data_IF_071961355864
#
_entry.id   IF_071961355864
#
_cell.length_a   1.000
_cell.length_b   1.000
_cell.length_c   1.000
_cell.angle_alpha   90.00
_cell.angle_beta   90.00
_cell.angle_gamma   90.00
#
_symmetry.space_group_name_H-M   'P 1'
#
loop_
_entity.id
_entity.type
_entity.pdbx_description
1 polymer ?
#
# COMPACT_ATOMS: atom_id res chain seq x y z
N UNK A 1 26.90 27.50 -22.50
CA UNK A 1 25.70 26.40 -22.48
C UNK A 1 26.47 25.31 -21.67
N UNK A 2 25.64 24.57 -20.21
CA UNK A 2 26.10 23.21 -19.52
C UNK A 2 25.45 21.99 -20.59
N UNK A 3 26.14 21.07 -20.91
CA UNK A 3 25.67 20.31 -21.48
C UNK A 3 24.26 19.15 -20.26
N UNK A 4 23.45 19.11 -20.51
CA UNK A 4 22.37 18.65 -20.00
C UNK A 4 22.50 17.10 -20.43
N UNK A 5 23.27 16.06 -19.56
CA UNK A 5 23.44 15.16 -19.07
C UNK A 5 22.26 13.69 -19.30
N UNK A 6 22.36 13.61 -20.87
CA UNK A 6 21.61 12.73 -21.35
C UNK A 6 21.73 11.31 -21.12
N UNK A 7 22.62 10.70 -19.91
CA UNK A 7 23.13 9.17 -19.78
C UNK A 7 21.94 8.98 -18.71
N UNK A 8 21.15 9.49 -18.05
CA UNK A 8 20.44 9.06 -16.88
C UNK A 8 18.83 8.63 -17.50
N UNK A 9 18.45 8.98 -18.38
CA UNK A 9 16.90 8.71 -18.83
C UNK A 9 17.42 7.14 -19.93
N UNK A 10 18.23 6.60 -20.27
CA UNK A 10 18.61 5.63 -21.25
C UNK A 10 18.82 4.70 -20.21
N UNK A 11 19.68 5.02 -19.28
CA UNK A 11 19.39 3.54 -17.55
C UNK A 11 18.31 3.24 -18.00
N UNK A 12 17.93 4.22 -17.38
CA UNK A 12 16.24 3.89 -16.12
C UNK A 12 14.98 2.68 -17.84
N UNK A 13 15.71 3.02 -18.92
CA UNK A 13 14.37 2.71 -19.71
C UNK A 13 14.98 1.38 -19.94
N UNK A 14 16.20 0.95 -19.71
CA UNK A 14 16.88 -0.38 -20.09
C UNK A 14 16.25 -1.43 -19.26
N UNK A 15 16.33 -0.96 -16.96
CA UNK A 15 15.81 -1.65 -16.63
C UNK A 15 14.58 -2.28 -16.62
N UNK A 16 13.67 -1.11 -16.91
CA UNK A 16 12.39 -1.30 -17.17
C UNK A 16 12.03 -2.83 -18.45
N UNK A 17 12.51 -2.23 -19.39
CA UNK A 17 13.10 -3.37 -20.51
C UNK A 17 13.19 -4.42 -20.08
N UNK A 18 14.46 -4.96 -19.31
CA UNK A 18 15.19 -5.70 -18.94
C UNK A 18 14.20 -6.89 -17.88
N UNK A 19 13.80 -5.86 -16.73
CA UNK A 19 12.48 -6.45 -15.67
C UNK A 19 11.39 -7.18 -16.56
N UNK A 20 11.03 -6.06 -17.49
CA UNK A 20 9.99 -6.68 -17.95
C UNK A 20 9.87 -7.99 -19.03
N UNK A 21 11.13 -8.49 -19.37
CA UNK A 21 11.81 -9.38 -20.12
C UNK A 21 11.62 -11.02 -19.08
N UNK A 22 11.94 -10.79 -18.33
CA UNK A 22 12.10 -11.47 -17.02
C UNK A 22 10.73 -11.63 -16.58
N UNK A 23 9.78 -11.03 -16.18
CA UNK A 23 8.53 -10.94 -15.98
C UNK A 23 7.77 -12.14 -17.39
N UNK A 24 7.66 -11.69 -18.34
CA UNK A 24 7.46 -12.60 -19.24
C UNK A 24 8.10 -14.23 -19.25
N UNK A 25 9.23 -13.81 -19.19
CA UNK A 25 9.54 -15.56 -19.23
C UNK A 25 9.03 -16.09 -18.08
N UNK A 26 9.21 -15.99 -16.71
CA UNK A 26 8.63 -16.08 -15.13
C UNK A 26 6.75 -16.73 -15.98
N UNK A 27 6.19 -15.55 -16.31
CA UNK A 27 4.95 -16.00 -17.13
C UNK A 27 5.04 -17.33 -17.80
N UNK A 28 5.46 -17.13 -19.00
CA UNK A 28 5.93 -18.40 -19.88
C UNK A 28 6.16 -19.24 -19.44
N UNK A 29 6.85 -19.83 -18.56
CA UNK A 29 7.83 -20.86 -18.04
C UNK A 29 8.86 -21.12 -18.73
N UNK A 30 9.45 -20.15 -19.15
CA UNK A 30 10.82 -20.10 -20.05
C UNK A 30 11.82 -20.23 -18.47
N UNK A 31 11.53 -19.45 -17.56
CA UNK A 31 12.90 -19.58 -16.34
C UNK A 31 12.07 -19.45 -15.24
N UNK A 32 12.71 -19.86 -14.44
CA UNK A 32 12.23 -19.78 -12.93
C UNK A 32 12.86 -18.51 -12.04
N UNK A 33 11.75 -18.09 -11.06
CA UNK A 33 12.10 -16.84 -10.47
C UNK A 33 13.33 -17.23 -9.97
N UNK A 34 14.57 -16.96 -9.97
CA UNK A 34 15.72 -17.47 -8.91
C UNK A 34 15.84 -17.04 -7.54
N UNK A 35 14.47 -16.28 -6.86
CA UNK A 35 14.28 -15.99 -5.79
C UNK A 35 12.58 -15.76 -5.06
N UNK A 36 12.16 -17.34 -5.98
CA UNK A 36 10.70 -17.48 -5.67
C UNK A 36 9.76 -16.61 -5.44
N UNK A 37 9.98 -15.45 -5.74
CA UNK A 37 8.82 -14.23 -5.57
C UNK A 37 7.99 -14.10 -6.44
N UNK A 38 8.35 -14.00 -7.43
CA UNK A 38 7.46 -13.23 -8.40
C UNK A 38 6.08 -14.64 -8.48
N UNK A 39 4.97 -13.58 -8.70
CA UNK A 39 3.71 -14.19 -8.49
C UNK A 39 2.76 -13.73 -10.03
N UNK A 40 2.50 -13.86 -11.18
CA UNK A 40 2.17 -13.78 -11.73
C UNK A 40 0.65 -13.27 -11.94
N UNK A 41 0.11 -12.48 -12.47
CA UNK A 41 -1.66 -11.78 -12.81
C UNK A 41 -2.50 -12.74 -12.92
N UNK A 42 -1.77 -14.07 -13.78
CA UNK A 42 -2.93 -15.70 -14.02
C UNK A 42 -1.84 -16.27 -13.38
N UNK A 43 -0.91 -16.56 -12.95
CA UNK A 43 -0.13 -17.68 -11.87
C UNK A 43 -0.42 -17.10 -10.34
N UNK A 44 -2.03 -17.48 -10.04
CA UNK A 44 -1.92 -17.31 -8.70
C UNK A 44 -1.01 -18.79 -8.36
N UNK A 45 0.54 -18.43 -7.65
CA UNK A 45 0.33 -20.03 -6.93
C UNK A 45 -1.09 -20.97 -6.39
N UNK A 46 -0.94 -21.97 -6.95
CA UNK A 46 -2.59 -22.79 -6.10
C UNK A 46 -1.79 -22.65 -5.03
N UNK A 47 -2.10 -21.50 -4.09
CA UNK A 47 -1.95 -21.61 -2.73
C UNK A 47 -3.39 -22.01 -2.14
N UNK A 48 -3.47 -23.34 -2.30
CA UNK A 48 -4.36 -23.85 -1.43
C UNK A 48 -4.89 -23.43 -0.70
N UNK A 49 -4.76 -22.25 -0.05
CA UNK A 49 -4.56 -21.31 1.86
C UNK A 49 -4.29 -22.82 2.69
N UNK A 50 -3.14 -23.03 1.88
CA UNK A 50 -2.44 -23.83 3.32
C UNK A 50 -0.68 -24.06 3.04
N UNK A 51 -0.49 -23.20 2.19
CA UNK A 51 1.26 -22.87 2.22
C UNK A 51 1.75 -21.49 2.99
N UNK A 52 3.01 -21.32 3.41
CA UNK A 52 3.46 -20.18 3.82
C UNK A 52 3.56 -19.53 2.09
N UNK A 53 3.55 -18.38 2.49
CA UNK A 53 4.12 -17.12 1.16
C UNK A 53 5.73 -16.91 1.16
N UNK A 54 6.14 -17.05 0.64
CA UNK A 54 7.38 -15.89 0.10
C UNK A 54 7.41 -15.11 0.72
N UNK A 55 8.25 -14.92 1.20
CA UNK A 55 8.93 -13.05 2.31
C UNK A 55 9.80 -12.58 1.30
N UNK A 56 9.52 -11.02 0.42
CA UNK A 56 9.80 -10.88 -0.18
C UNK A 56 10.51 -9.58 0.59
N UNK A 57 11.94 -8.67 0.14
CA UNK A 57 12.45 -7.79 1.06
C UNK A 57 12.10 -6.41 0.41
N UNK A 58 12.01 -5.58 1.21
CA UNK A 58 11.42 -4.25 1.20
C UNK A 58 12.42 -3.07 0.54
N UNK A 59 11.81 -2.67 -0.98
CA UNK A 59 12.44 -1.97 -1.78
C UNK A 59 11.68 -0.93 -2.38
N UNK A 60 11.82 0.24 -2.64
CA UNK A 60 11.20 0.98 -3.58
C UNK A 60 11.63 1.05 -4.69
N UNK A 61 10.59 0.90 -5.37
CA UNK A 61 10.79 0.63 -7.12
C UNK A 61 12.12 1.17 -7.40
N UNK A 62 12.80 2.78 -7.07
CA UNK A 62 14.28 2.62 -7.81
C UNK A 62 15.28 2.17 -7.65
N UNK A 63 14.82 1.36 -6.21
CA UNK A 63 16.16 0.88 -5.20
C UNK A 63 16.53 -0.59 -6.27
N UNK A 64 15.68 -1.40 -6.89
CA UNK A 64 16.11 -2.23 -7.92
C UNK A 64 16.62 -2.25 -8.95
N UNK A 65 17.60 -2.68 -9.14
CA UNK A 65 18.86 -2.80 -10.56
C UNK A 65 18.88 -4.57 -11.05
N UNK A 66 18.34 -4.56 -11.86
CA UNK A 66 18.57 -5.92 -12.74
C UNK A 66 19.53 -5.98 -13.60
N UNK A 67 20.67 -6.65 -13.66
CA UNK A 67 21.61 -6.90 -14.73
C UNK A 67 21.54 -7.49 -15.35
N UNK A 68 21.07 -7.56 -17.05
CA UNK A 68 21.43 -8.57 -17.84
C UNK A 68 22.43 -9.00 -18.13
N UNK A 69 23.11 -10.13 -17.82
CA UNK A 69 24.48 -10.44 -18.46
C UNK A 69 24.46 -10.94 -19.66
N UNK A 70 25.39 -11.30 -20.52
CA UNK A 70 25.65 -11.31 -21.93
C UNK A 70 25.39 -12.86 -22.53
N UNK A 71 25.06 -13.25 -21.32
CA UNK A 71 24.44 -14.76 -21.68
C UNK A 71 22.60 -14.72 -21.81
N UNK A 72 22.37 -13.99 -21.40
CA UNK A 72 21.17 -13.74 -21.24
C UNK A 72 20.16 -13.62 -20.05
N UNK A 73 21.19 -14.49 -19.07
CA UNK A 73 21.08 -14.77 -17.54
C UNK A 73 21.11 -13.16 -16.64
N UNK A 74 19.59 -13.04 -15.72
CA UNK A 74 19.08 -12.29 -15.03
C UNK A 74 20.83 -12.37 -13.82
N UNK A 75 21.35 -11.41 -13.18
CA UNK A 75 21.93 -11.12 -11.55
C UNK A 75 21.13 -9.96 -11.12
N UNK A 76 20.88 -10.27 -9.94
CA UNK A 76 20.60 -9.08 -9.23
C UNK A 76 21.83 -9.14 -8.08
N UNK A 77 22.38 -7.54 -7.98
CA UNK A 77 23.84 -7.66 -7.38
C UNK A 77 23.25 -7.25 -5.90
N UNK A 78 22.28 -7.88 -5.12
CA UNK A 78 21.78 -7.45 -4.34
C UNK A 78 21.82 -8.42 -3.01
N UNK A 79 22.17 -7.51 -1.90
CA UNK A 79 22.21 -7.72 -0.46
C UNK A 79 20.85 -7.63 -0.08
N UNK A 80 19.77 -8.96 -0.15
CA UNK A 80 18.71 -8.98 0.42
C UNK A 80 18.69 -7.84 1.66
N UNK A 81 18.28 -6.96 2.39
CA UNK A 81 18.47 -6.27 3.70
C UNK A 81 17.83 -7.49 4.80
N UNK A 82 18.58 -8.50 5.10
CA UNK A 82 17.93 -9.63 6.28
C UNK A 82 16.48 -8.89 6.64
N UNK A 83 15.39 -8.47 6.69
CA UNK A 83 14.53 -8.74 7.48
C UNK A 83 14.90 -9.85 8.80
N UNK A 84 14.84 -9.31 10.20
CA UNK A 84 15.44 -9.87 11.01
C UNK A 84 13.83 -10.87 10.99
N UNK A 85 14.43 -12.10 10.48
CA UNK A 85 13.96 -13.23 10.83
C UNK A 85 13.90 -13.24 12.33
N UNK A 86 13.18 -13.35 13.03
CA UNK A 86 12.50 -13.06 14.49
C UNK A 86 12.59 -14.47 15.03
N UNK A 87 14.22 -14.65 15.10
CA UNK A 87 14.13 -16.00 16.36
C UNK A 87 14.41 -17.17 14.96
N UNK A 88 15.61 -17.62 15.22
CA UNK A 88 16.38 -19.08 14.79
C UNK A 88 15.27 -20.52 15.03
N UNK A 89 14.54 -20.54 14.00
CA UNK A 89 13.64 -21.80 13.97
C UNK A 89 12.27 -21.40 13.03
N UNK A 90 12.79 -21.24 11.84
CA UNK A 90 11.95 -21.25 10.81
C UNK A 90 10.67 -22.39 10.51
N UNK A 91 10.23 -23.26 11.26
CA UNK A 91 9.24 -23.83 11.52
C UNK A 91 8.33 -23.11 10.99
N UNK A 92 7.26 -23.24 10.19
CA UNK A 92 6.08 -22.38 9.63
C UNK A 92 4.73 -22.04 10.40
N UNK A 93 4.47 -21.86 11.65
CA UNK A 93 3.85 -21.77 12.28
C UNK A 93 2.56 -20.54 11.40
N UNK A 94 1.56 -21.28 10.97
CA UNK A 94 0.61 -19.91 10.36
C UNK A 94 0.59 -18.67 11.67
N UNK A 95 1.00 -17.55 11.23
CA UNK A 95 0.60 -16.55 11.87
C UNK A 95 -1.10 -16.15 12.34
N UNK A 96 -1.76 -16.24 13.04
CA UNK A 96 -3.06 -16.08 13.56
C UNK A 96 -3.25 -14.29 12.90
N UNK A 97 -4.46 -14.03 12.02
CA UNK A 97 -4.91 -12.76 11.11
C UNK A 97 -4.61 -11.94 12.60
N UNK A 98 -4.22 -10.60 12.25
CA UNK A 98 -4.06 -9.53 12.84
C UNK A 98 -4.95 -8.46 12.46
N UNK A 99 -5.83 -7.85 13.34
CA UNK A 99 -6.20 -6.24 13.10
C UNK A 99 -5.85 -5.75 13.75
N UNK A 100 -6.33 -4.52 13.52
CA UNK A 100 -5.97 -3.07 13.67
C UNK A 100 -6.83 -2.33 13.36
N UNK A 101 -7.45 -1.42 14.15
CA UNK A 101 -8.61 -0.69 13.73
C UNK A 101 -8.13 0.99 14.75
N UNK A 102 -8.58 2.01 14.08
CA UNK A 102 -9.34 3.22 14.54
C UNK A 102 -10.03 3.46 15.96
N UNK A 103 -10.89 2.27 16.28
CA UNK A 103 -11.15 2.22 17.73
C UNK A 103 -10.42 1.89 18.63
N UNK A 104 -10.82 3.10 19.48
CA UNK A 104 -9.74 3.30 21.03
C UNK A 104 -8.61 4.08 20.58
N UNK A 105 -7.63 4.25 19.11
CA UNK A 105 -7.12 5.05 18.71
C UNK A 105 -6.94 6.37 18.79
N UNK A 106 -6.41 7.20 19.15
CA UNK A 106 -6.12 8.62 18.96
C UNK A 106 -7.32 8.98 19.03
N UNK A 107 -8.03 8.69 20.44
CA UNK A 107 -9.09 9.41 21.26
C UNK A 107 -8.94 10.84 21.09
N UNK A 108 -10.34 12.03 20.45
CA UNK A 108 -10.28 13.20 20.56
C UNK A 108 -11.37 13.32 21.03
N UNK A 109 -12.14 13.96 22.29
CA UNK A 109 -13.40 14.94 22.94
C UNK A 109 -13.16 15.93 22.81
N UNK A 110 -12.58 16.90 22.37
CA UNK A 110 -12.82 18.16 22.28
C UNK A 110 -13.96 18.60 21.67
N UNK A 111 -14.99 19.93 21.74
CA UNK A 111 -16.19 20.19 21.50
C UNK A 111 -16.23 20.62 20.08
N UNK A 112 -15.64 20.69 19.07
CA UNK A 112 -15.57 20.53 17.59
C UNK A 112 -15.23 18.97 17.11
N UNK A 113 -15.16 18.02 17.75
CA UNK A 113 -15.37 16.85 17.51
C UNK A 113 -15.55 16.02 18.74
N UNK A 114 -17.33 16.21 19.46
CA UNK A 114 -17.39 15.58 20.87
C UNK A 114 -17.90 13.96 20.98
N UNK A 115 -17.83 13.56 19.43
CA UNK A 115 -18.15 12.17 19.15
C UNK A 115 -16.66 11.62 18.78
N UNK A 116 -15.59 12.08 18.46
CA UNK A 116 -14.76 11.87 17.97
C UNK A 116 -14.22 10.99 16.78
N UNK A 117 -15.13 11.70 15.61
CA UNK A 117 -14.91 10.82 14.34
C UNK A 117 -13.88 11.04 13.67
N UNK A 118 -13.12 10.36 12.74
CA UNK A 118 -12.52 10.43 11.67
C UNK A 118 -12.62 11.83 10.58
N UNK A 119 -11.81 12.64 10.59
CA UNK A 119 -12.14 13.63 9.62
C UNK A 119 -11.25 13.45 8.84
N UNK A 120 -10.02 13.68 8.14
CA UNK A 120 -9.22 12.20 7.46
C UNK A 120 -8.36 11.35 7.40
N UNK A 121 -8.02 10.73 6.02
CA UNK A 121 -7.16 9.61 6.11
C UNK A 121 -6.13 10.11 5.03
N UNK A 122 -5.01 9.73 5.15
CA UNK A 122 -3.96 9.79 4.31
C UNK A 122 -3.03 8.45 4.59
N UNK A 123 -2.50 8.60 3.29
CA UNK A 123 -1.04 7.33 3.48
C UNK A 123 0.50 8.37 3.28
N UNK A 124 1.13 7.28 4.32
CA UNK A 124 2.34 7.84 4.55
C UNK A 124 3.47 6.38 3.74
N UNK A 125 4.22 6.49 2.80
CA UNK A 125 5.35 5.80 2.25
C UNK A 125 6.70 6.18 2.74
N UNK A 126 7.63 5.21 2.81
CA UNK A 126 8.91 5.84 2.43
C UNK A 126 9.43 3.94 1.83
N UNK A 127 10.84 4.32 1.60
CA UNK A 127 11.62 2.95 2.10
C UNK A 127 12.23 2.31 3.18
N UNK A 128 12.43 3.48 3.65
CA UNK A 128 12.64 2.90 5.08
C UNK A 128 11.26 2.69 5.78
N UNK A 129 11.51 1.69 7.20
CA UNK A 129 10.74 1.09 8.36
C UNK A 129 9.06 2.18 8.31
N UNK A 130 9.89 3.75 9.14
CA UNK A 130 9.06 4.47 9.49
C UNK A 130 9.08 5.87 8.90
N UNK A 131 8.13 6.00 8.08
CA UNK A 131 7.44 6.75 7.41
C UNK A 131 6.94 8.15 8.42
N UNK A 132 7.23 9.37 8.01
CA UNK A 132 6.57 10.34 8.86
C UNK A 132 5.48 10.42 8.65
N UNK A 133 4.59 10.85 9.57
CA UNK A 133 3.27 11.34 9.44
C UNK A 133 3.23 12.64 9.53
N UNK A 134 1.55 12.80 8.81
CA UNK A 134 1.13 14.13 9.18
C UNK A 134 1.12 14.44 10.33
N UNK A 135 1.69 15.93 10.72
CA UNK A 135 0.78 16.67 12.03
C UNK A 135 -0.01 16.39 12.64
N UNK A 136 -0.16 15.71 14.13
CA UNK A 136 -1.59 15.21 14.72
C UNK A 136 -2.38 13.94 13.94
N UNK A 137 -1.63 13.19 13.11
CA UNK A 137 -2.47 12.02 12.57
C UNK A 137 -1.59 10.76 13.28
N UNK A 138 -2.50 9.59 13.87
CA UNK A 138 -2.23 8.67 14.08
C UNK A 138 -2.59 7.76 13.09
N UNK A 139 -1.11 7.02 13.29
CA UNK A 139 -1.05 5.48 12.36
C UNK A 139 -1.62 4.51 12.89
N UNK A 140 -2.22 3.41 12.05
CA UNK A 140 -2.37 2.10 12.16
C UNK A 140 -1.04 1.55 11.94
N UNK A 141 -0.50 0.65 12.85
CA UNK A 141 0.96 -0.09 12.55
C UNK A 141 0.86 -1.52 12.14
N UNK A 142 0.08 -1.50 10.65
CA UNK A 142 0.10 -2.73 10.01
C UNK A 142 0.92 -1.82 8.76
N UNK A 143 1.64 -2.85 8.20
CA UNK A 143 2.40 -1.90 6.52
C UNK A 143 1.69 -2.70 5.87
N UNK A 144 0.58 -1.65 4.98
CA UNK A 144 -0.18 -2.32 3.85
C UNK A 144 0.64 -3.39 2.84
N UNK A 145 1.91 -3.57 2.57
CA UNK A 145 2.83 -3.97 1.92
C UNK A 145 3.16 -5.42 2.47
N UNK A 146 2.98 -5.45 3.26
CA UNK A 146 3.51 -6.85 4.56
C UNK A 146 3.76 -7.89 3.14
N UNK A 147 5.00 -8.43 3.93
CA UNK A 147 5.95 -9.34 2.88
C UNK A 147 5.70 -9.76 1.63
N UNK A 148 5.13 -8.26 1.13
CA UNK A 148 5.10 -8.46 -0.43
C UNK A 148 6.23 -7.30 -0.63
N UNK A 149 6.84 -7.20 -0.44
CA UNK A 149 8.23 -6.61 -0.49
C UNK A 149 7.91 -4.94 -0.66
N UNK A 150 8.69 -3.89 -1.78
CA UNK A 150 7.58 -2.76 -1.89
C UNK A 150 8.37 -1.66 -0.56
N UNK A 151 7.65 -0.17 -1.01
CA UNK A 151 7.83 0.85 0.24
C UNK A 151 6.98 0.04 1.34
N UNK A 152 7.10 0.71 2.11
CA UNK A 152 6.51 0.50 3.53
C UNK A 152 5.66 1.33 3.96
N UNK A 153 4.08 1.04 3.33
CA UNK A 153 2.78 1.71 3.64
C UNK A 153 2.41 1.79 4.74
N UNK A 154 1.64 3.33 5.14
CA UNK A 154 0.86 3.10 6.10
C UNK A 154 -0.45 3.61 5.97
N UNK A 155 -1.75 3.28 6.46
CA UNK A 155 -2.76 4.17 6.82
C UNK A 155 -2.80 5.29 7.85
N UNK A 156 -3.22 6.29 8.03
CA UNK A 156 -3.03 7.33 8.68
C UNK A 156 -4.26 7.98 9.29
N UNK A 157 -4.92 8.46 10.23
CA UNK A 157 -6.12 8.73 10.05
C UNK A 157 -5.82 10.19 11.38
N UNK A 158 -7.16 11.29 11.29
CA UNK A 158 -6.96 11.96 12.29
C UNK A 158 -8.52 12.64 12.65
N UNK A 159 -8.30 12.81 13.92
CA UNK A 159 -9.84 12.91 14.74
C UNK A 159 -9.81 14.79 14.92
N UNK A 160 -8.98 15.35 15.06
CA UNK A 160 -8.71 16.73 14.69
C UNK A 160 -9.30 17.36 14.04
N UNK A 161 -10.66 17.85 13.78
CA UNK A 161 -10.70 18.72 12.21
C UNK A 161 -9.81 19.94 11.81
N UNK A 162 -8.64 20.62 13.24
CA UNK A 162 -7.76 21.75 12.50
C UNK A 162 -6.66 21.19 12.01
N UNK A 163 -6.81 19.75 12.07
CA UNK A 163 -5.22 19.18 11.46
C UNK A 163 -5.56 18.68 10.54
N UNK A 164 -6.62 18.40 9.66
CA UNK A 164 -7.17 18.15 8.71
C UNK A 164 -6.37 18.51 7.56
N UNK A 165 -4.91 17.78 6.68
CA UNK A 165 -4.52 18.23 5.58
C UNK A 165 -5.10 18.07 4.65
N UNK A 166 -5.77 19.22 3.71
CA UNK A 166 -6.37 19.48 2.76
C UNK A 166 -5.48 19.10 1.82
N UNK A 167 -5.60 18.74 0.69
CA UNK A 167 -4.68 18.23 -0.86
C UNK A 167 -5.41 18.84 -1.58
N UNK A 168 -5.64 18.48 -3.17
CA UNK A 168 -6.06 19.30 -4.04
C UNK A 168 -7.67 18.81 -4.05
N UNK A 169 -8.35 18.04 -3.42
CA UNK A 169 -10.02 17.75 -2.73
C UNK A 169 -10.54 19.49 -2.36
N UNK A 170 -9.96 20.18 -1.65
CA UNK A 170 -10.50 21.23 -1.02
C UNK A 170 -9.73 22.56 -1.89
N UNK A 171 -9.06 22.51 -2.96
CA UNK A 171 -8.94 23.75 -3.89
C UNK A 171 -9.69 23.73 -5.08
N UNK A 172 -10.06 22.05 -5.45
CA UNK A 172 -10.92 21.84 -6.26
C UNK A 172 -12.65 22.02 -6.02
N UNK A 173 -12.73 22.88 -4.43
CA UNK A 173 -14.42 22.77 -4.51
C UNK A 173 -15.10 21.46 -4.55
N UNK A 174 -14.28 21.23 -3.33
CA UNK A 174 -15.11 19.24 -3.42
C UNK A 174 -16.01 19.67 -3.01
N UNK A 175 -17.36 19.60 -2.80
CA UNK A 175 -18.82 19.58 -1.80
C UNK A 175 -18.52 19.11 -0.78
N UNK A 176 -17.39 17.96 -0.82
CA UNK A 176 -17.37 17.06 0.42
C UNK A 176 -15.97 16.98 0.92
N UNK A 177 -15.34 18.17 0.97
CA UNK A 177 -13.82 18.39 1.24
C UNK A 177 -14.03 18.39 2.85
N UNK A 178 -14.83 18.90 3.48
CA UNK A 178 -15.26 18.65 5.27
C UNK A 178 -15.98 17.98 5.54
N UNK A 179 -15.95 17.75 6.99
CA UNK A 179 -16.69 16.80 7.68
C UNK A 179 -15.63 15.76 8.51
N UNK A 180 -16.72 14.85 8.57
CA UNK A 180 -16.22 13.44 8.63
C UNK A 180 -16.31 12.41 7.82
N UNK A 181 -15.17 11.80 7.79
CA UNK A 181 -15.39 10.35 6.55
C UNK A 181 -16.25 9.65 6.84
N UNK A 182 -17.53 9.39 5.59
CA UNK A 182 -18.45 8.41 5.85
C UNK A 182 -18.15 7.20 5.05
N UNK A 183 -17.11 7.08 4.02
CA UNK A 183 -16.98 5.81 3.10
C UNK A 183 -15.47 6.04 3.02
N UNK A 184 -15.02 4.86 2.33
CA UNK A 184 -13.51 5.03 1.25
C UNK A 184 -14.07 3.99 0.15
N UNK A 185 -13.27 3.44 -0.75
CA UNK A 185 -13.03 2.70 -2.50
C UNK A 185 -12.02 2.63 -2.57
N UNK A 186 -11.92 1.20 -2.71
CA UNK A 186 -10.51 0.67 -2.88
C UNK A 186 -11.38 0.10 -4.56
N UNK A 187 -10.05 0.41 -5.45
CA UNK A 187 -10.04 0.31 -6.94
C UNK A 187 -8.71 -0.46 -7.70
N UNK A 188 -8.61 -1.46 -7.90
CA UNK A 188 -7.44 -2.02 -9.02
C UNK A 188 -7.25 -1.05 -10.07
N UNK A 189 -6.03 -1.05 -10.59
CA UNK A 189 -6.07 -0.06 -11.84
C UNK A 189 -5.06 -0.24 -12.56
N UNK A 190 -4.11 0.75 -13.48
CA UNK A 190 -2.67 0.96 -14.15
C UNK A 190 -2.41 1.58 -13.43
N UNK A 191 -0.84 1.98 -14.57
CA UNK A 191 0.09 2.49 -13.84
C UNK A 191 -0.43 4.30 -13.07
N UNK A 192 -1.39 4.76 -13.51
CA UNK A 192 -2.08 5.72 -13.19
C UNK A 192 -3.50 5.51 -12.93
N UNK A 193 -3.92 6.22 -11.34
CA UNK A 193 -5.40 5.96 -10.35
C UNK A 193 -6.39 6.27 -11.34
N UNK A 194 -7.57 5.01 -11.36
CA UNK A 194 -8.54 4.97 -12.16
C UNK A 194 -9.39 6.47 -11.44
N UNK A 195 -10.66 6.94 -12.51
CA UNK A 195 -11.03 7.58 -11.32
C UNK A 195 -12.04 7.39 -10.34
N UNK A 196 -12.29 8.15 -9.80
CA UNK A 196 -13.42 7.89 -8.04
C UNK A 196 -14.49 7.53 -8.46
N UNK A 197 -14.90 7.10 -7.80
CA UNK A 197 -16.75 7.36 -8.22
C UNK A 197 -16.98 8.25 -7.36
N UNK A 198 -17.84 8.84 -8.04
CA UNK A 198 -18.55 10.37 -8.17
C UNK A 198 -18.90 10.49 -6.54
N UNK A 199 -18.30 11.95 -5.85
CA UNK A 199 -18.16 12.09 -4.54
C UNK A 199 -16.72 11.69 -3.35
N UNK A 200 -16.35 10.31 -4.42
CA UNK A 200 -14.40 10.58 -3.79
C UNK A 200 -13.74 10.94 -4.46
N UNK A 201 -12.61 11.15 -3.51
CA UNK A 201 -11.40 11.61 -3.99
C UNK A 201 -10.11 10.66 -3.15
N UNK A 202 -9.22 11.16 -3.38
CA UNK A 202 -7.54 10.10 -3.26
C UNK A 202 -7.73 10.50 -1.49
N UNK A 203 -7.41 8.96 -0.90
CA UNK A 203 -6.75 9.22 -0.15
C UNK A 203 -4.98 9.56 -0.14
N UNK A 204 -4.61 10.69 0.06
CA UNK A 204 -3.26 11.30 -1.04
C UNK A 204 -1.87 10.54 0.21
N UNK A 205 -1.16 10.66 -0.85
CA UNK A 205 0.16 10.49 0.06
C UNK A 205 0.11 12.15 0.76
N UNK A 206 0.68 12.12 2.06
CA UNK A 206 1.17 12.84 2.91
C UNK A 206 2.86 13.10 1.96
N UNK A 207 2.92 14.55 2.36
CA UNK A 207 4.52 14.83 1.92
C UNK A 207 4.75 16.45 2.88
N UNK A 208 5.75 15.85 3.34
CA UNK A 208 6.59 17.53 4.18
C UNK A 208 6.79 18.55 3.20
N UNK A 209 7.12 18.31 1.92
CA UNK A 209 7.14 19.22 1.42
C UNK A 209 5.63 20.25 0.81
N UNK A 210 4.85 19.75 1.30
CA UNK A 210 3.27 20.78 1.44
C UNK A 210 2.30 19.95 0.17
N UNK A 211 1.45 20.54 0.28
CA UNK A 211 -0.06 19.83 -0.73
C UNK A 211 0.12 19.71 -1.76
N UNK A 212 1.25 20.21 -2.39
CA UNK A 212 1.52 20.68 -3.71
C UNK A 212 2.00 19.36 -4.01
N UNK A 213 2.78 18.24 -3.30
CA UNK A 213 3.49 17.33 -3.47
C UNK A 213 2.66 16.31 -3.16
N UNK A 214 1.34 16.44 -2.63
CA UNK A 214 0.43 15.30 -2.47
C UNK A 214 0.16 14.54 -3.69
N UNK A 215 0.26 13.42 -3.27
CA UNK A 215 0.23 12.32 -4.82
C UNK A 215 -0.98 11.30 -4.39
N UNK A 216 -1.84 10.60 -5.33
CA UNK A 216 -2.31 9.44 -4.99
C UNK A 216 -0.95 8.49 -4.99
N UNK A 217 -1.57 7.73 -3.62
CA UNK A 217 -0.35 6.43 -4.18
C UNK A 217 -1.09 4.95 -4.27
N UNK A 218 0.24 4.63 -4.98
CA UNK A 218 -0.46 2.85 -5.58
C UNK A 218 0.03 2.32 -4.35
N UNK A 219 -0.81 1.19 -3.07
CA UNK A 219 -0.89 0.80 -2.26
C UNK A 219 -0.13 -0.34 -2.41
N UNK A 220 0.17 -0.74 -3.08
CA UNK A 220 1.01 -2.07 -3.59
C UNK A 220 2.45 -1.43 -4.60
N UNK A 221 2.82 -0.44 -3.75
CA UNK A 221 3.79 0.21 -4.48
C UNK A 221 5.12 -0.26 -4.66
N UNK A 222 6.23 -0.81 -5.22
CA UNK A 222 7.24 -1.18 -5.35
C UNK A 222 7.51 -2.23 -5.07
N UNK A 223 6.10 -3.19 -4.93
CA UNK A 223 5.96 -5.14 -4.47
C UNK A 223 5.54 -5.38 -5.98
N UNK A 224 5.42 -4.51 -6.68
CA UNK A 224 5.03 -5.21 -8.34
C UNK A 224 4.06 -6.40 -8.25
N UNK A 225 2.67 -5.59 -7.35
CA UNK A 225 1.89 -6.44 -8.21
C UNK A 225 1.29 -5.82 -8.72
N UNK A 226 -0.60 -5.55 -9.10
CA UNK A 226 -1.48 -4.78 -9.32
C UNK A 226 -1.28 -2.94 -8.53
N UNK A 227 -1.94 -2.42 -9.43
CA UNK A 227 -2.32 -1.14 -8.98
C UNK A 227 -3.11 -0.97 -8.17
N UNK A 228 -2.94 -0.22 -6.83
CA UNK A 228 -4.63 -0.51 -5.82
C UNK A 228 -4.39 1.02 -5.47
N UNK A 229 -5.29 1.31 -5.50
CA UNK A 229 -5.91 2.95 -5.40
C UNK A 229 -7.39 3.22 -4.35
N UNK A 230 -6.65 3.79 -3.45
CA UNK A 230 -7.85 3.96 -2.07
C UNK A 230 -8.08 5.84 -2.26
N UNK A 231 -9.33 5.81 -2.53
CA UNK A 231 -10.60 7.23 -2.23
C UNK A 231 -11.39 7.03 -0.78
N UNK A 232 -11.95 8.39 -0.26
CA UNK A 232 -12.14 8.44 0.86
C UNK A 232 -13.34 9.54 0.40
N UNK A 233 -14.93 9.83 1.03
CA UNK A 233 -15.86 10.38 1.06
C UNK A 233 -16.02 10.93 2.35
N UNK A 234 -16.76 12.27 1.76
CA UNK A 234 -16.95 13.04 3.62
C UNK A 234 -18.40 13.49 3.47
N UNK A 235 -19.14 12.66 2.13
CA UNK A 235 -20.83 13.02 1.94
C UNK A 235 -21.75 12.63 3.26
N UNK A 236 -22.44 13.41 3.15
CA UNK A 236 -23.73 13.01 4.15
C UNK A 236 -24.04 12.12 4.41
N UNK A 237 -23.72 11.11 5.68
CA UNK A 237 -24.08 9.92 5.97
C UNK A 237 -23.38 9.53 7.28
N UNK A 238 -23.64 8.14 7.66
CA UNK A 238 -22.75 7.53 9.17
C UNK A 238 -21.21 7.52 8.88
N UNK A 239 -20.46 8.42 9.55
CA UNK A 239 -19.62 8.56 9.84
C UNK A 239 -18.71 6.98 10.17
N UNK A 240 -17.29 6.32 10.09
CA UNK A 240 -16.82 5.42 9.99
C UNK A 240 -15.61 4.84 10.48
N UNK A 241 -15.46 4.22 11.05
CA UNK A 241 -14.46 3.74 11.57
C UNK A 241 -13.62 2.66 11.03
N UNK A 242 -12.05 2.98 10.79
CA UNK A 242 -11.42 2.15 9.46
C UNK A 242 -10.15 1.11 10.53
N UNK A 243 -10.20 0.41 9.84
CA UNK A 243 -9.15 -0.86 10.22
C UNK A 243 -8.31 -1.71 9.64
N UNK A 244 -7.76 -2.60 9.38
CA UNK A 244 -6.51 -3.27 8.21
C UNK A 244 -6.78 -4.63 9.48
N UNK A 245 -6.98 -5.39 8.03
CA UNK A 245 -6.94 -7.15 8.43
C UNK A 245 -5.58 -7.66 7.22
N UNK A 246 -4.58 -8.18 8.31
CA UNK A 246 -3.47 -9.13 8.07
C UNK A 246 -3.92 -10.44 8.20
N UNK A 247 -3.17 -11.23 7.20
CA UNK A 247 -3.37 -12.55 7.48
C UNK A 247 -2.21 -13.74 6.51
N UNK A 248 -2.70 -14.71 6.80
CA UNK A 248 -1.50 -15.69 5.77
C UNK A 248 -2.90 -16.22 4.67
N UNK A 249 -3.88 -16.13 4.58
CA UNK A 249 -5.49 -16.51 3.44
C UNK A 249 -6.00 -15.67 3.23
N UNK A 250 -6.74 -15.61 2.22
CA UNK A 250 -7.85 -14.59 1.99
C UNK A 250 -9.45 -14.91 2.22
N UNK A 251 -9.35 -16.21 3.19
CA UNK A 251 -10.84 -16.13 3.72
C UNK A 251 -11.05 -15.56 5.42
N UNK A 252 -9.11 -14.93 5.89
CA UNK A 252 -9.90 -14.25 6.85
C UNK A 252 -10.79 -13.35 7.18
N UNK A 253 -11.31 -13.19 8.36
CA UNK A 253 -12.54 -12.68 8.54
C UNK A 253 -12.04 -11.40 9.65
N UNK A 254 -12.96 -10.09 9.07
CA UNK A 254 -12.47 -9.35 10.62
C UNK A 254 -13.36 -9.83 11.77
N UNK A 255 -13.13 -9.07 13.39
CA UNK A 255 -14.39 -8.85 13.94
C UNK A 255 -15.67 -8.80 13.68
N UNK A 256 -16.42 -9.26 14.48
CA UNK A 256 -18.04 -8.99 14.34
C UNK A 256 -18.16 -7.14 14.30
N UNK A 257 -18.92 -6.89 13.31
CA UNK A 257 -19.70 -5.39 13.01
C UNK A 257 -18.84 -4.79 12.04
N UNK A 258 -17.66 -5.06 11.52
CA UNK A 258 -16.51 -4.87 10.45
C UNK A 258 -16.83 -5.45 8.97
N UNK A 259 -16.71 -4.46 8.08
CA UNK A 259 -16.79 -5.24 7.05
C UNK A 259 -15.89 -4.90 5.85
N UNK A 260 -15.30 -6.12 5.87
CA UNK A 260 -14.05 -6.30 4.70
C UNK A 260 -14.11 -5.96 3.24
N UNK A 261 -13.25 -4.66 2.69
CA UNK A 261 -13.33 -4.67 1.47
C UNK A 261 -13.02 -5.84 0.61
N UNK A 262 -13.46 -6.22 -0.51
CA UNK A 262 -12.84 -7.91 -1.08
C UNK A 262 -11.63 -7.76 -1.89
N UNK A 263 -10.67 -6.40 -1.72
CA UNK A 263 -9.98 -6.67 -2.67
C UNK A 263 -8.41 -6.22 -1.63
N UNK A 264 -7.87 -7.29 -2.11
CA UNK A 264 -5.92 -7.76 -1.08
C UNK A 264 -5.62 -6.33 -1.83
N UNK A 265 -4.73 -5.93 -0.90
CA UNK A 265 -3.85 -4.23 -0.96
C UNK A 265 -2.35 -4.74 -1.67
N UNK A 266 -2.29 -6.36 -1.16
CA UNK A 266 -1.16 -6.69 -2.24
C UNK A 266 -1.32 -7.93 -3.28
N UNK A 267 -2.31 -7.87 -3.95
CA UNK A 267 -2.57 -8.54 -4.90
C UNK A 267 -2.00 -8.61 -5.92
N UNK A 268 -1.69 -9.66 -6.66
CA UNK A 268 -0.18 -10.25 -7.67
C UNK A 268 1.08 -9.53 -7.06
N UNK A 269 1.36 -9.03 -5.72
CA UNK A 269 2.29 -8.82 -5.35
C UNK A 269 3.12 -10.12 -3.94
N UNK A 270 2.44 -10.95 -3.74
CA UNK A 270 2.43 -12.25 -3.02
C UNK A 270 2.25 -11.17 -1.16
N UNK A 271 3.15 -12.28 -0.42
CA UNK A 271 2.80 -11.43 0.65
C UNK A 271 1.57 -11.78 1.74
N UNK A 272 1.41 -10.80 3.00
CA UNK A 272 0.22 -11.24 3.33
C UNK A 272 -1.11 -10.59 3.07
N UNK A 273 -1.70 -11.10 2.96
CA UNK A 273 -3.73 -10.90 2.49
C UNK A 273 -3.81 -9.55 3.18
N UNK A 274 -3.59 -8.35 3.14
CA UNK A 274 -3.69 -7.13 3.38
C UNK A 274 -5.42 -6.65 3.33
N UNK A 275 -6.34 -6.32 3.93
CA UNK A 275 -7.70 -6.09 3.79
C UNK A 275 -7.97 -4.52 4.52
N UNK A 276 -8.41 -3.74 3.60
CA UNK A 276 -9.01 -2.17 4.49
C UNK A 276 -10.24 -2.93 5.19
N UNK A 277 -10.91 -2.43 6.33
CA UNK A 277 -12.43 -3.00 6.88
C UNK A 277 -12.94 -1.53 7.46
N UNK A 278 -14.12 -1.30 6.95
CA UNK A 278 -15.17 -0.06 7.71
C UNK A 278 -15.95 -0.65 9.28
N UNK A 279 -16.40 0.31 9.91
CA UNK A 279 -17.19 0.12 10.99
C UNK A 279 -17.99 1.25 10.68
N UNK A 280 -19.46 1.07 10.40
CA UNK A 280 -20.06 2.39 10.76
C UNK A 280 -20.21 2.49 12.53
N UNK A 281 -19.99 4.22 12.83
CA UNK A 281 -20.02 4.62 14.13
C UNK A 281 -21.75 5.24 14.05
#
# INVERSE_FOLDING_TARGET
MKPVDGTSSRVQNSKKEIWSDFLNKIENNEQEDPLGQYVSKKNYLNFDGSGLRAVRAKYNYYERSLDKKTDGEYTSNYVAPTEPCETAGCGATYSTPVFVSSENDGLYNDLDNPNGYIYDLKIVSNSGVNPNNPPGYTRLPIDLNDKAGGSYIYLTFVRDPKKVQNAREYYQNSVYASGPVTNIEIKTGGSSPPSPSPYYYHIYEYSSSGYAYFGAQDLNNGAWGSHIWSYQTKQPGNPIEIGILSGDADNIQPPLGWYKYSTDLNQGAGGKFIYLCKKNR
#
